data_IF_512831990674
#
_entry.id   IF_512831990674
#
_cell.length_a   1.000
_cell.length_b   1.000
_cell.length_c   1.000
_cell.angle_alpha   90.00
_cell.angle_beta   90.00
_cell.angle_gamma   90.00
#
_symmetry.space_group_name_H-M   'P 1'
#
loop_
_entity.id
_entity.type
_entity.pdbx_description
1 polymer ?
#
# COMPACT_ATOMS: atom_id res chain seq x y z
N UNK A 1 -9.48 -9.41 34.88
CA UNK A 1 -7.96 -9.37 34.56
C UNK A 1 -7.34 -8.37 34.44
N UNK A 2 -6.62 -7.61 34.71
CA UNK A 2 -5.27 -6.82 34.35
C UNK A 2 -5.17 -6.48 33.33
N UNK A 3 -4.98 -5.29 32.50
CA UNK A 3 -4.35 -4.94 31.38
C UNK A 3 -2.79 -4.93 31.04
N UNK A 4 -2.50 -4.71 30.28
CA UNK A 4 -1.21 -4.48 30.22
C UNK A 4 -0.68 -3.90 28.67
N UNK A 5 -0.23 -2.82 28.17
CA UNK A 5 0.55 -2.90 26.95
C UNK A 5 1.82 -2.46 26.87
N UNK A 6 2.67 -2.50 26.08
CA UNK A 6 4.42 -2.16 25.89
C UNK A 6 4.01 -0.80 25.33
N UNK A 7 4.31 0.16 25.87
CA UNK A 7 4.20 1.76 25.42
C UNK A 7 5.83 2.24 24.81
N UNK A 8 6.67 1.42 25.21
CA UNK A 8 8.25 1.87 24.87
C UNK A 8 9.18 0.98 24.87
N UNK A 9 10.34 0.79 23.39
CA UNK A 9 11.11 -0.25 23.63
C UNK A 9 12.84 0.60 23.65
N UNK A 10 13.39 0.67 24.09
CA UNK A 10 14.84 1.31 23.64
C UNK A 10 15.93 0.44 24.33
N UNK A 11 16.47 0.76 23.29
CA UNK A 11 18.19 -0.23 23.00
C UNK A 11 19.57 1.14 22.63
N UNK A 12 20.19 0.84 24.08
CA UNK A 12 21.32 1.78 24.53
C UNK A 12 22.49 0.96 23.98
N UNK A 13 23.56 1.42 23.50
CA UNK A 13 24.97 1.00 23.55
C UNK A 13 25.99 2.11 23.78
N UNK A 14 27.08 1.74 24.36
CA UNK A 14 28.03 2.64 24.60
C UNK A 14 28.82 3.14 22.88
N UNK A 15 28.84 4.34 22.29
CA UNK A 15 29.06 4.92 21.44
C UNK A 15 28.30 4.94 20.22
N UNK A 16 27.11 4.89 20.37
CA UNK A 16 25.94 4.20 19.68
C UNK A 16 24.52 5.52 20.39
N UNK A 17 23.64 6.06 19.24
CA UNK A 17 22.64 6.91 19.61
C UNK A 17 21.90 5.61 19.82
N UNK A 18 20.71 6.21 20.95
CA UNK A 18 20.02 5.22 21.39
C UNK A 18 18.46 4.92 20.36
N UNK A 19 18.77 3.38 20.14
CA UNK A 19 17.39 3.37 19.41
C UNK A 19 16.36 3.12 19.96
N UNK A 20 14.95 3.74 19.43
CA UNK A 20 13.89 3.80 20.13
C UNK A 20 12.84 3.32 19.40
N UNK A 21 11.83 2.82 19.41
CA UNK A 21 10.35 2.61 18.85
C UNK A 21 9.87 2.58 20.01
N UNK A 22 8.29 3.94 20.00
CA UNK A 22 7.14 3.68 20.61
C UNK A 22 5.86 3.16 19.90
N UNK A 23 5.25 2.77 21.32
CA UNK A 23 4.01 2.18 20.32
C UNK A 23 2.63 2.52 21.00
N UNK A 24 1.56 2.55 20.57
CA UNK A 24 0.55 2.89 20.86
C UNK A 24 -0.58 1.86 21.02
N UNK A 25 -1.77 2.23 21.56
CA UNK A 25 -2.67 1.38 22.21
C UNK A 25 -3.15 0.45 20.70
N UNK A 26 -3.70 -0.28 20.48
CA UNK A 26 -4.21 -1.16 19.41
C UNK A 26 -2.74 -1.67 18.81
N UNK A 27 -3.43 -2.38 17.17
CA UNK A 27 -2.57 -2.45 16.34
C UNK A 27 -1.52 -1.47 15.52
N UNK A 28 -0.07 -2.01 15.82
CA UNK A 28 1.00 -0.99 15.36
C UNK A 28 1.88 -2.16 14.48
N UNK A 29 2.28 -1.65 13.39
CA UNK A 29 3.06 -2.02 12.34
C UNK A 29 4.00 -1.63 12.22
N UNK A 30 5.42 -2.32 11.93
CA UNK A 30 6.20 -1.66 11.59
C UNK A 30 6.82 -2.52 10.19
N UNK A 31 7.10 -1.19 9.24
CA UNK A 31 7.29 -1.96 8.04
C UNK A 31 8.67 -1.33 7.76
N UNK A 32 9.69 -1.30 6.87
CA UNK A 32 10.34 -1.11 6.44
C UNK A 32 11.33 -2.38 5.37
N UNK A 33 12.34 -1.90 4.52
CA UNK A 33 13.05 -2.85 3.64
C UNK A 33 13.59 -4.23 3.96
N UNK A 34 13.61 -5.17 3.37
CA UNK A 34 14.41 -6.28 4.33
C UNK A 34 15.76 -6.51 5.15
N UNK A 35 15.92 -6.84 6.23
CA UNK A 35 17.44 -6.69 6.67
C UNK A 35 17.76 -5.58 7.55
N UNK A 36 16.91 -4.65 7.70
CA UNK A 36 16.61 -3.83 8.48
C UNK A 36 16.39 -3.88 10.36
N UNK A 37 16.28 -4.97 10.63
CA UNK A 37 16.55 -4.99 12.22
C UNK A 37 14.68 -4.71 12.54
N UNK A 38 14.08 -5.12 11.76
CA UNK A 38 12.93 -5.68 11.82
C UNK A 38 12.22 -6.66 13.13
N UNK A 39 12.82 -7.65 12.42
CA UNK A 39 12.73 -9.06 13.56
C UNK A 39 13.46 -9.15 14.99
N UNK A 40 14.50 -8.14 15.00
CA UNK A 40 14.94 -7.63 16.19
C UNK A 40 14.18 -7.16 17.23
N UNK A 41 13.15 -6.10 16.77
CA UNK A 41 12.51 -5.58 17.66
C UNK A 41 11.84 -6.08 18.60
N UNK A 42 10.99 -7.44 18.13
CA UNK A 42 10.30 -8.83 18.46
C UNK A 42 11.42 -9.28 19.50
N UNK A 43 12.34 -9.62 18.83
CA UNK A 43 13.50 -10.61 19.37
C UNK A 43 14.02 -9.60 20.84
N UNK A 44 13.88 -8.38 20.91
CA UNK A 44 14.22 -7.54 21.78
C UNK A 44 12.87 -7.70 23.15
N UNK A 45 12.03 -7.51 22.85
CA UNK A 45 10.65 -7.64 23.76
C UNK A 45 10.72 -8.57 24.64
N UNK A 46 11.18 -9.99 23.58
CA UNK A 46 10.96 -11.11 23.95
C UNK A 46 12.10 -11.82 24.68
N UNK A 47 13.18 -11.03 25.13
CA UNK A 47 14.68 -11.20 25.63
C UNK A 47 14.15 -10.50 26.73
N UNK A 48 13.17 -9.31 26.70
CA UNK A 48 12.98 -8.69 27.85
C UNK A 48 12.18 -9.55 28.54
N UNK A 49 11.28 -10.27 28.03
CA UNK A 49 10.38 -11.23 28.60
C UNK A 49 10.75 -12.70 29.48
N UNK A 50 12.40 -12.75 29.40
CA UNK A 50 12.94 -13.55 29.61
C UNK A 50 13.70 -14.83 28.95
N UNK A 51 13.87 -14.37 27.49
CA UNK A 51 13.78 -15.31 26.57
C UNK A 51 15.66 -15.37 26.98
N UNK A 52 16.35 -16.63 25.99
CA UNK A 52 17.63 -16.50 26.77
C UNK A 52 18.46 -16.14 25.19
N UNK A 53 17.79 -16.18 24.20
CA UNK A 53 18.74 -16.33 22.89
C UNK A 53 18.52 -14.44 22.41
N UNK A 54 19.98 -13.94 22.38
CA UNK A 54 20.62 -12.70 22.11
C UNK A 54 19.70 -12.15 21.14
N UNK A 55 19.18 -11.22 20.73
CA UNK A 55 18.21 -10.87 19.88
C UNK A 55 19.01 -10.47 18.97
N UNK A 56 20.20 -10.19 18.58
CA UNK A 56 21.04 -9.54 17.88
C UNK A 56 22.39 -9.68 18.04
N UNK A 57 23.66 -9.72 17.25
CA UNK A 57 25.23 -9.78 17.72
C UNK A 57 25.48 -8.60 18.06
N UNK A 58 26.79 -8.93 19.12
CA UNK A 58 27.54 -7.84 19.84
C UNK A 58 28.24 -7.20 18.92
N UNK A 59 28.54 -7.37 17.52
CA UNK A 59 28.92 -6.13 16.63
C UNK A 59 28.02 -4.91 16.18
N UNK A 60 26.79 -5.08 16.82
CA UNK A 60 25.84 -3.91 16.76
C UNK A 60 26.07 -2.55 17.62
N UNK A 61 26.98 -2.91 18.54
CA UNK A 61 27.45 -2.48 19.21
C UNK A 61 26.27 -1.88 20.68
N UNK A 62 25.22 -2.78 20.71
CA UNK A 62 24.16 -1.88 21.47
C UNK A 62 24.29 -3.04 22.70
N UNK A 63 24.02 -2.69 24.02
CA UNK A 63 24.50 -3.29 24.84
C UNK A 63 22.73 -3.79 25.96
N UNK A 64 21.96 -3.00 26.56
CA UNK A 64 21.04 -2.90 27.50
C UNK A 64 19.72 -2.68 26.81
N UNK A 65 18.81 -2.94 26.84
CA UNK A 65 17.18 -3.20 26.72
C UNK A 65 17.06 -2.71 27.26
N UNK A 66 15.68 -1.21 27.33
CA UNK A 66 14.85 -1.19 27.97
C UNK A 66 13.52 -0.71 27.47
N UNK A 67 12.47 -1.65 28.53
CA UNK A 67 11.17 -2.17 28.07
C UNK A 67 10.12 -1.27 28.70
N UNK A 68 9.33 -0.51 28.34
CA UNK A 68 7.94 0.49 29.23
C UNK A 68 6.88 -0.32 28.87
N UNK A 69 6.16 -0.27 29.85
CA UNK A 69 5.05 -1.23 30.26
C UNK A 69 4.18 -0.45 30.86
N UNK A 70 2.77 0.07 30.26
CA UNK A 70 1.64 0.60 31.09
C UNK A 70 0.44 -0.36 31.50
N UNK A 71 0.64 -0.70 32.46
CA UNK A 71 -0.31 -1.42 33.31
C UNK A 71 -1.38 -0.19 33.48
N UNK A 72 -2.96 -1.27 33.83
CA UNK A 72 -4.08 -0.68 34.16
C UNK A 72 -3.54 0.44 35.52
N UNK A 73 -2.93 0.04 36.36
CA UNK A 73 -2.52 0.17 38.27
C UNK A 73 -0.84 1.23 38.36
N UNK A 74 -0.37 1.17 36.83
CA UNK A 74 0.49 2.09 36.71
C UNK A 74 1.38 1.90 35.83
N UNK A 75 3.39 2.66 35.86
CA UNK A 75 3.94 2.47 35.00
C UNK A 75 4.41 1.03 35.70
N UNK A 76 5.58 0.64 34.46
CA UNK A 76 6.62 -0.35 34.89
C UNK A 76 7.93 -0.79 33.71
N UNK A 77 9.33 -0.13 34.18
CA UNK A 77 10.28 -0.09 33.19
C UNK A 77 11.67 -1.48 33.53
N UNK A 78 11.61 -2.25 32.46
CA UNK A 78 12.45 -3.52 32.78
C UNK A 78 13.72 -3.32 32.03
N UNK A 79 14.58 -2.97 32.67
CA UNK A 79 16.00 -2.91 31.61
C UNK A 79 16.86 -4.01 32.09
N UNK A 80 17.54 -4.60 30.96
CA UNK A 80 17.98 -5.75 31.01
C UNK A 80 19.37 -5.55 29.93
N UNK A 81 20.53 -6.41 30.45
CA UNK A 81 21.95 -6.22 29.46
C UNK A 81 21.67 -7.67 28.66
N UNK A 82 22.60 -7.49 27.49
CA UNK A 82 22.88 -8.82 26.72
C UNK A 82 23.52 -9.54 27.77
N UNK A 83 24.51 -9.49 28.35
CA UNK A 83 25.66 -10.07 29.19
C UNK A 83 24.67 -10.80 30.13
N UNK A 84 23.80 -10.59 30.50
CA UNK A 84 23.32 -10.44 31.97
C UNK A 84 21.74 -11.67 32.09
N UNK A 85 21.96 -12.24 33.25
CA UNK A 85 20.97 -12.94 33.82
C UNK A 85 20.03 -12.30 34.86
N UNK A 86 20.39 -10.76 35.19
CA UNK A 86 19.58 -10.28 35.41
C UNK A 86 18.66 -8.74 34.82
N UNK A 87 18.11 -8.69 35.57
CA UNK A 87 16.99 -7.16 35.03
C UNK A 87 16.43 -6.41 35.88
N UNK A 88 16.99 -5.67 35.92
CA UNK A 88 16.56 -4.19 36.49
C UNK A 88 15.05 -3.98 36.40
N UNK A 89 14.07 -3.54 37.10
CA UNK A 89 12.71 -3.83 37.42
C UNK A 89 12.43 -2.26 37.94
N UNK A 90 11.75 -0.96 37.58
CA UNK A 90 11.57 -0.23 38.41
C UNK A 90 9.88 -0.25 38.21
N UNK A 91 9.30 -0.41 39.44
CA UNK A 91 7.69 -0.43 38.99
C UNK A 91 6.99 0.56 40.13
N UNK A 92 5.87 1.23 39.75
CA UNK A 92 4.71 2.13 40.34
C UNK A 92 3.64 1.04 40.43
N UNK A 93 3.48 -0.38 39.91
CA UNK A 93 2.35 -1.39 39.93
C UNK A 93 2.18 -1.51 41.06
N UNK A 94 1.50 -1.57 41.90
CA UNK A 94 0.86 -2.22 42.82
C UNK A 94 1.34 -3.98 42.95
N UNK A 95 1.89 -4.66 43.83
CA UNK A 95 2.31 -5.85 43.95
C UNK A 95 3.54 -6.21 42.91
N UNK A 96 4.41 -5.18 42.49
CA UNK A 96 5.15 -5.47 41.84
C UNK A 96 6.52 -4.59 42.50
N UNK A 97 7.42 -4.91 43.06
CA UNK A 97 8.31 -4.72 43.56
C UNK A 97 9.32 -4.03 42.71
N UNK A 98 10.39 -2.49 42.62
CA UNK A 98 11.48 -2.21 42.32
C UNK A 98 12.49 -2.88 43.03
N UNK A 99 13.67 -2.99 41.74
CA UNK A 99 14.74 -4.10 42.21
C UNK A 99 15.38 -4.82 41.26
N UNK A 100 16.14 -5.90 41.46
CA UNK A 100 16.54 -6.76 40.48
C UNK A 100 15.86 -8.11 40.50
N UNK A 101 16.02 -8.38 39.50
CA UNK A 101 15.02 -9.84 38.95
C UNK A 101 15.99 -10.86 38.57
N UNK A 102 16.08 -12.42 38.80
CA UNK A 102 16.73 -13.33 37.82
C UNK A 102 15.79 -13.58 36.08
N UNK A 103 16.20 -12.76 35.20
CA UNK A 103 15.92 -13.19 34.17
C UNK A 103 16.41 -14.56 33.38
N UNK A 104 17.34 -15.61 33.83
CA UNK A 104 17.62 -17.04 33.44
C UNK A 104 16.95 -17.91 33.58
N UNK A 105 17.43 -18.94 33.45
CA UNK A 105 17.68 -20.28 33.71
C UNK A 105 17.96 -21.02 34.88
N UNK A 106 17.20 -22.06 35.73
CA UNK A 106 17.63 -22.36 36.77
C UNK A 106 17.39 -21.95 38.24
N UNK A 107 18.25 -22.55 39.67
CA UNK A 107 17.60 -21.69 40.68
C UNK A 107 18.74 -20.52 40.82
N UNK A 108 18.35 -19.56 41.30
CA UNK A 108 18.44 -18.43 41.84
C UNK A 108 18.06 -18.24 43.36
N UNK A 109 18.54 -17.27 43.50
CA UNK A 109 18.30 -16.41 45.17
C UNK A 109 17.81 -15.17 44.73
N UNK A 110 17.71 -14.60 43.87
CA UNK A 110 16.63 -13.79 43.50
C UNK A 110 15.53 -14.05 42.80
N UNK A 111 14.41 -13.37 42.94
CA UNK A 111 12.80 -13.69 42.38
C UNK A 111 12.82 -13.47 41.12
N UNK A 112 12.44 -14.83 40.50
CA UNK A 112 12.17 -15.02 38.82
C UNK A 112 11.32 -13.71 37.87
N UNK A 113 11.94 -12.89 37.28
CA UNK A 113 11.51 -12.05 36.36
C UNK A 113 9.80 -12.64 35.71
N UNK A 114 9.91 -13.88 35.55
CA UNK A 114 8.23 -14.28 35.64
C UNK A 114 7.49 -14.70 36.10
N UNK A 115 7.74 -14.32 37.35
CA UNK A 115 6.47 -13.66 38.50
C UNK A 115 6.07 -12.37 38.14
N UNK A 116 6.91 -11.45 37.82
CA UNK A 116 6.71 -9.74 37.71
C UNK A 116 5.64 -9.85 36.56
N UNK A 117 5.64 -10.83 35.47
CA UNK A 117 4.77 -10.50 34.14
C UNK A 117 3.30 -11.71 34.15
N UNK A 118 3.30 -12.84 35.51
CA UNK A 118 2.42 -12.97 35.95
C UNK A 118 1.46 -12.13 36.73
N UNK A 119 2.28 -11.21 37.66
CA UNK A 119 1.57 -10.39 38.71
C UNK A 119 1.00 -9.73 37.33
N UNK A 120 1.34 -9.14 36.66
CA UNK A 120 0.71 -7.95 35.25
C UNK A 120 -0.53 -8.84 34.82
N UNK A 121 -0.90 -9.68 34.85
CA UNK A 121 -2.09 -10.35 34.29
C UNK A 121 -2.89 -10.87 35.50
N UNK A 122 -2.54 -10.42 36.51
CA UNK A 122 -3.51 -10.43 37.98
C UNK A 122 -3.00 -12.50 38.29
N UNK A 123 -2.08 -12.77 38.34
CA UNK A 123 -1.77 -13.92 38.64
C UNK A 123 -0.58 -13.58 39.62
N UNK A 124 -0.78 -13.58 41.09
CA UNK A 124 -0.14 -13.14 42.22
C UNK A 124 0.68 -14.04 42.97
N UNK A 125 0.43 -15.48 42.92
CA UNK A 125 1.33 -16.30 43.29
C UNK A 125 1.39 -17.52 42.00
N UNK A 126 2.54 -17.70 41.35
CA UNK A 126 2.93 -18.90 40.09
C UNK A 126 2.21 -20.19 40.30
N UNK A 127 1.24 -20.88 40.13
CA UNK A 127 0.65 -21.92 40.80
C UNK A 127 1.55 -23.13 40.46
N UNK A 128 1.32 -23.95 40.70
CA UNK A 128 2.11 -25.53 40.16
C UNK A 128 1.11 -26.25 39.07
N UNK A 129 2.18 -26.28 37.65
CA UNK A 129 1.50 -27.17 36.64
C UNK A 129 2.02 -28.43 36.29
N UNK A 130 1.06 -29.71 35.93
CA UNK A 130 1.67 -30.65 35.81
C UNK A 130 2.80 -30.69 34.07
N UNK A 131 3.58 -31.18 34.63
CA UNK A 131 5.03 -31.11 33.25
C UNK A 131 5.02 -32.66 32.60
N UNK A 132 5.08 -33.74 33.15
CA UNK A 132 5.50 -34.65 31.88
C UNK A 132 4.04 -35.71 32.39
N UNK A 133 3.96 -36.83 32.12
CA UNK A 133 2.78 -38.04 31.97
C UNK A 133 2.96 -38.60 33.09
N UNK A 134 4.09 -38.71 33.83
CA UNK A 134 4.22 -39.03 35.50
C UNK A 134 3.54 -38.13 36.53
N UNK A 135 2.89 -37.03 36.37
CA UNK A 135 2.46 -36.19 36.85
C UNK A 135 3.26 -34.94 37.92
N UNK A 136 4.60 -35.37 37.60
CA UNK A 136 5.60 -33.94 37.90
C UNK A 136 5.14 -32.88 37.48
N UNK A 137 5.09 -31.85 38.67
CA UNK A 137 4.83 -30.75 38.85
C UNK A 137 6.49 -29.53 38.61
N UNK A 138 5.90 -28.77 38.19
CA UNK A 138 6.59 -27.10 37.92
C UNK A 138 6.13 -26.14 38.31
N UNK A 139 6.92 -25.19 38.41
CA UNK A 139 6.11 -23.55 39.26
C UNK A 139 6.03 -22.98 37.28
N UNK A 140 4.56 -22.51 37.15
CA UNK A 140 3.71 -22.12 36.17
C UNK A 140 4.83 -20.51 35.65
N UNK A 141 5.78 -20.64 34.38
CA UNK A 141 6.15 -19.43 34.42
C UNK A 141 5.90 -18.58 33.01
N UNK A 142 5.86 -17.53 32.71
CA UNK A 142 5.37 -16.53 31.63
C UNK A 142 6.05 -17.29 30.37
N UNK A 143 6.97 -17.80 30.03
CA UNK A 143 7.80 -18.66 28.80
C UNK A 143 7.42 -19.81 28.30
N UNK A 144 6.55 -20.10 29.60
CA UNK A 144 5.66 -21.50 29.38
C UNK A 144 4.36 -21.03 28.85
N UNK A 145 3.70 -20.03 28.44
CA UNK A 145 2.56 -19.44 27.68
C UNK A 145 3.02 -18.64 26.72
N UNK A 146 4.34 -18.62 26.38
CA UNK A 146 4.38 -17.74 25.18
C UNK A 146 4.24 -18.40 23.25
N UNK A 147 3.61 -19.53 23.28
CA UNK A 147 3.16 -19.35 22.50
C UNK A 147 1.36 -18.55 21.92
N UNK A 148 1.70 -18.08 23.32
CA UNK A 148 0.30 -17.59 23.14
C UNK A 148 0.08 -16.00 22.48
N UNK A 149 1.67 -14.91 23.07
CA UNK A 149 1.89 -14.11 22.71
C UNK A 149 2.71 -13.46 22.16
N UNK A 150 3.34 -14.89 21.32
CA UNK A 150 5.15 -14.13 20.65
C UNK A 150 4.80 -14.98 19.35
N UNK A 151 5.44 -15.17 18.05
CA UNK A 151 5.00 -15.51 17.07
C UNK A 151 6.20 -14.74 16.14
N UNK A 152 7.16 -15.51 15.97
CA UNK A 152 8.61 -15.33 15.11
C UNK A 152 8.57 -16.03 13.87
N UNK A 153 9.35 -15.35 12.47
CA UNK A 153 9.25 -15.74 11.37
C UNK A 153 9.58 -17.28 11.11
N UNK A 154 10.43 -17.72 12.13
CA UNK A 154 10.83 -19.34 11.78
C UNK A 154 9.27 -19.73 11.87
N UNK A 155 8.83 -19.91 13.35
CA UNK A 155 8.24 -20.30 13.47
C UNK A 155 6.55 -20.70 12.25
N UNK A 156 6.81 -19.07 11.39
CA UNK A 156 5.41 -19.33 10.68
C UNK A 156 5.41 -20.13 9.32
N UNK A 157 6.87 -20.42 9.50
CA UNK A 157 7.42 -21.28 8.14
C UNK A 157 7.06 -22.69 8.26
N UNK A 158 6.71 -22.60 9.64
CA UNK A 158 6.72 -24.29 9.69
C UNK A 158 5.45 -25.34 9.28
N UNK A 159 5.78 -26.38 8.89
CA UNK A 159 4.55 -27.43 9.13
C UNK A 159 3.83 -27.80 10.26
N UNK A 160 4.62 -27.56 11.43
CA UNK A 160 3.91 -27.92 13.02
C UNK A 160 2.78 -26.59 13.51
N UNK A 161 1.61 -27.06 13.90
CA UNK A 161 1.15 -25.59 14.38
C UNK A 161 1.78 -25.01 15.39
N UNK A 162 1.86 -23.52 14.68
CA UNK A 162 1.93 -22.84 16.17
C UNK A 162 1.31 -22.37 17.04
N UNK A 163 0.73 -22.69 17.08
CA UNK A 163 -0.20 -22.71 18.94
C UNK A 163 0.96 -23.73 20.04
N UNK A 164 1.15 -24.61 19.32
CA UNK A 164 2.03 -25.78 20.36
C UNK A 164 3.87 -25.14 20.41
N UNK A 165 4.50 -25.59 21.70
CA UNK A 165 5.49 -25.31 21.52
C UNK A 165 6.30 -27.09 20.88
N UNK A 166 7.45 -26.17 20.19
CA UNK A 166 8.46 -27.17 19.31
C UNK A 166 8.94 -28.32 20.36
N UNK A 167 9.18 -28.69 21.60
CA UNK A 167 9.10 -29.73 22.03
C UNK A 167 8.33 -30.23 22.60
N UNK A 168 8.36 -31.66 22.55
CA UNK A 168 7.10 -32.40 23.18
C UNK A 168 7.03 -32.37 24.67
N UNK A 169 8.28 -32.22 25.23
CA UNK A 169 7.88 -32.61 26.75
C UNK A 169 7.30 -30.71 27.34
N UNK A 170 7.49 -29.72 26.33
CA UNK A 170 7.02 -28.87 26.73
C UNK A 170 5.50 -28.38 26.88
N UNK A 171 4.81 -29.27 25.53
CA UNK A 171 3.65 -29.59 25.44
C UNK A 171 2.66 -29.53 26.74
N UNK A 172 3.12 -30.82 27.13
CA UNK A 172 2.34 -31.20 28.68
C UNK A 172 2.33 -29.53 29.67
N UNK A 173 3.35 -28.81 29.94
CA UNK A 173 3.36 -28.02 30.81
C UNK A 173 2.74 -26.80 29.91
N UNK A 174 2.61 -26.53 28.54
CA UNK A 174 2.04 -25.38 28.10
C UNK A 174 0.14 -25.64 28.29
N UNK A 175 0.16 -27.29 27.96
CA UNK A 175 -1.53 -27.31 28.02
C UNK A 175 -2.24 -27.19 29.64
N UNK A 176 -1.44 -27.81 30.55
CA UNK A 176 -1.51 -27.26 32.00
C UNK A 176 -1.60 -25.79 32.11
N UNK A 177 -0.88 -24.77 31.89
CA UNK A 177 -0.75 -23.57 32.08
C UNK A 177 -1.95 -22.98 31.22
N UNK A 178 -2.45 -23.20 29.95
CA UNK A 178 -3.34 -22.82 29.70
C UNK A 178 -4.63 -23.37 30.61
N UNK A 179 -4.85 -24.60 30.75
CA UNK A 179 -6.18 -24.91 31.52
C UNK A 179 -6.33 -24.27 32.38
N UNK A 180 -4.61 -24.12 33.42
CA UNK A 180 -5.10 -22.94 34.58
C UNK A 180 -5.48 -21.50 33.96
N UNK A 181 -5.21 -20.93 33.19
CA UNK A 181 -5.68 -19.42 32.60
C UNK A 181 -7.24 -19.65 32.50
N UNK A 182 -7.69 -20.78 31.80
CA UNK A 182 -9.16 -21.12 31.54
C UNK A 182 -10.08 -21.35 32.86
N UNK A 183 -9.70 -21.97 33.80
CA UNK A 183 -10.30 -22.27 34.31
C UNK A 183 -10.12 -21.83 35.92
N UNK A 184 -8.84 -21.28 36.31
CA UNK A 184 -8.44 -20.68 37.80
C UNK A 184 -8.02 -21.78 38.59
N UNK A 185 -8.10 -23.40 38.32
CA UNK A 185 -7.53 -24.17 39.25
C UNK A 185 -5.93 -24.56 39.15
N UNK A 186 -5.29 -24.67 40.17
CA UNK A 186 -4.38 -25.52 40.03
C UNK A 186 -4.34 -26.34 40.32
N UNK A 187 -3.51 -27.45 39.77
CA UNK A 187 -3.70 -28.85 39.84
C UNK A 187 -2.64 -29.23 41.31
N UNK A 188 -3.01 -28.93 42.32
CA UNK A 188 -2.48 -29.31 43.83
C UNK A 188 -2.48 -30.59 44.03
N UNK A 189 -1.51 -31.36 43.98
CA UNK A 189 -1.15 -32.72 44.08
C UNK A 189 -1.99 -33.27 45.89
N UNK A 190 -3.10 -33.96 45.63
CA UNK A 190 -3.87 -34.50 46.53
C UNK A 190 -4.45 -35.73 45.87
N UNK A 191 -3.96 -36.27 44.35
CA UNK A 191 -4.48 -37.31 43.83
C UNK A 191 -3.62 -38.32 44.25
N UNK A 192 -2.73 -38.17 45.24
CA UNK A 192 -1.17 -39.31 45.31
C UNK A 192 -2.02 -39.70 46.78
N UNK A 193 -3.13 -41.14 46.61
CA UNK A 193 -2.60 -42.78 47.52
C UNK A 193 -4.30 -43.27 47.26
N UNK A 194 -4.21 -44.05 46.87
CA UNK A 194 -5.23 -45.45 46.64
C UNK A 194 -6.33 -45.57 47.54
N UNK A 195 -7.47 -45.65 47.23
CA UNK A 195 -8.59 -46.66 47.84
C UNK A 195 -10.03 -47.06 46.57
N UNK A 196 -10.33 -47.92 47.07
CA UNK A 196 -11.42 -49.14 46.05
C UNK A 196 -12.65 -48.20 46.25
N UNK A 197 -12.83 -47.41 47.70
CA UNK A 197 -14.26 -46.14 46.96
C UNK A 197 -13.95 -44.94 46.36
N UNK A 198 -12.69 -44.81 46.06
CA UNK A 198 -12.56 -43.77 44.55
C UNK A 198 -12.77 -44.57 43.30
N UNK A 199 -12.89 -46.10 43.51
CA UNK A 199 -12.92 -46.19 41.60
C UNK A 199 -14.98 -46.60 41.55
N UNK A 200 -15.50 -47.19 42.48
CA UNK A 200 -17.06 -46.79 42.51
C UNK A 200 -17.71 -45.01 42.09
N UNK A 201 -17.04 -43.70 43.12
CA UNK A 201 -16.88 -43.08 42.78
C UNK A 201 -16.41 -42.45 41.45
N UNK A 202 -15.62 -42.59 40.91
CA UNK A 202 -15.29 -42.27 39.58
C UNK A 202 -15.67 -43.16 38.65
N UNK A 203 -16.48 -44.18 38.76
CA UNK A 203 -17.26 -44.62 37.69
C UNK A 203 -18.60 -44.41 37.50
N UNK A 204 -19.29 -43.72 38.90
CA UNK A 204 -20.22 -42.95 39.10
C UNK A 204 -20.05 -41.38 38.19
N UNK A 205 -19.14 -40.81 38.64
CA UNK A 205 -18.33 -39.64 38.14
C UNK A 205 -18.39 -39.60 36.21
N UNK A 206 -17.92 -40.63 36.22
CA UNK A 206 -17.47 -41.30 34.50
C UNK A 206 -19.02 -41.20 33.99
N UNK A 207 -19.70 -41.84 34.78
CA UNK A 207 -21.58 -42.22 34.08
C UNK A 207 -21.99 -40.98 34.06
N UNK A 208 -22.17 -40.09 35.45
CA UNK A 208 -22.78 -38.47 35.07
C UNK A 208 -22.19 -37.85 34.03
N UNK A 209 -20.35 -37.90 33.75
CA UNK A 209 -20.42 -37.00 32.80
C UNK A 209 -20.41 -37.71 31.04
N UNK A 210 -20.76 -38.94 31.24
CA UNK A 210 -21.28 -39.19 30.03
C UNK A 210 -22.45 -39.04 29.55
N UNK A 211 -23.37 -38.97 30.94
CA UNK A 211 -24.82 -38.36 30.92
C UNK A 211 -25.18 -36.99 30.40
N UNK A 212 -24.31 -36.42 31.43
CA UNK A 212 -23.75 -34.56 31.05
C UNK A 212 -23.14 -34.40 29.54
N UNK A 213 -22.46 -35.41 29.22
CA UNK A 213 -21.69 -35.37 27.30
C UNK A 213 -22.94 -35.84 26.29
N UNK A 214 -23.82 -36.91 26.81
CA UNK A 214 -24.89 -37.00 26.26
C UNK A 214 -25.88 -35.96 25.71
N UNK A 215 -26.46 -35.60 27.11
CA UNK A 215 -27.20 -34.25 26.95
C UNK A 215 -26.62 -33.57 26.12
N UNK A 216 -25.40 -32.54 26.59
CA UNK A 216 -25.15 -31.80 25.94
C UNK A 216 -24.93 -31.79 24.26
N UNK A 217 -24.63 -33.20 24.00
CA UNK A 217 -24.64 -33.06 22.54
C UNK A 217 -26.36 -33.30 22.01
N UNK A 218 -27.27 -33.58 22.41
CA UNK A 218 -28.69 -33.69 22.47
C UNK A 218 -29.02 -32.47 21.93
N UNK A 219 -28.93 -31.58 23.24
CA UNK A 219 -29.19 -29.89 23.23
C UNK A 219 -28.84 -29.18 22.36
N UNK A 220 -27.73 -29.72 21.64
CA UNK A 220 -26.45 -29.17 20.62
C UNK A 220 -27.13 -29.58 19.23
N UNK A 221 -27.24 -31.19 19.19
CA UNK A 221 -28.31 -31.56 18.19
C UNK A 221 -29.51 -30.59 17.72
N UNK A 222 -29.97 -30.66 18.56
CA UNK A 222 -31.88 -29.81 18.76
C UNK A 222 -31.56 -28.46 18.58
N UNK A 223 -30.33 -27.82 18.68
CA UNK A 223 -30.17 -25.95 18.52
C UNK A 223 -29.80 -26.12 16.94
N UNK A 224 -28.80 -27.17 16.81
CA UNK A 224 -28.45 -27.34 15.07
C UNK A 224 -29.51 -27.22 14.38
N UNK A 225 -30.22 -28.94 14.47
CA UNK A 225 -31.86 -28.61 13.97
C UNK A 225 -32.74 -27.34 13.87
N UNK A 226 -32.90 -27.03 14.61
CA UNK A 226 -33.41 -25.18 14.84
C UNK A 226 -32.88 -24.31 14.18
N UNK A 227 -31.88 -24.16 14.22
CA UNK A 227 -31.12 -23.47 12.89
C UNK A 227 -31.07 -23.94 11.86
N UNK A 228 -31.30 -25.24 11.49
CA UNK A 228 -31.31 -25.36 10.23
C UNK A 228 -32.62 -25.78 9.25
N UNK A 229 -33.37 -25.68 10.31
CA UNK A 229 -35.03 -25.51 10.14
C UNK A 229 -35.23 -24.22 9.64
N UNK A 230 -34.43 -22.65 10.44
CA UNK A 230 -34.43 -21.71 10.21
C UNK A 230 -34.08 -21.63 8.52
N UNK A 231 -32.77 -22.43 7.96
CA UNK A 231 -32.72 -22.30 6.92
C UNK A 231 -32.84 -22.96 5.61
N UNK A 232 -34.29 -23.70 5.77
CA UNK A 232 -34.54 -24.24 4.88
C UNK A 232 -35.44 -23.64 3.76
N UNK A 233 -35.66 -22.77 4.06
CA UNK A 233 -36.62 -21.47 3.39
C UNK A 233 -35.32 -20.78 2.39
N UNK A 234 -34.54 -20.69 2.76
CA UNK A 234 -33.46 -19.99 2.17
C UNK A 234 -32.88 -20.80 1.15
N UNK A 235 -33.22 -20.21 -0.24
CA UNK A 235 -32.16 -20.59 -1.56
C UNK A 235 -31.45 -19.77 -1.71
N UNK A 236 -30.13 -20.06 -0.79
CA UNK A 236 -28.81 -19.26 -1.14
C UNK A 236 -28.16 -19.42 -2.41
N UNK A 237 -28.72 -20.62 -3.04
CA UNK A 237 -27.70 -21.01 -4.24
C UNK A 237 -28.61 -20.20 -5.23
N UNK A 238 -29.91 -20.20 -5.15
CA UNK A 238 -30.31 -19.52 -6.50
C UNK A 238 -30.51 -17.97 -5.88
N UNK A 239 -30.23 -17.24 -5.22
CA UNK A 239 -29.49 -16.28 -5.37
C UNK A 239 -28.27 -15.56 -5.22
N UNK A 240 -27.25 -16.30 -5.40
CA UNK A 240 -25.82 -17.40 -5.53
C UNK A 240 -25.59 -17.03 -7.27
N UNK A 241 -26.65 -17.66 -7.81
CA UNK A 241 -26.98 -17.40 -9.54
C UNK A 241 -27.32 -16.20 -9.85
N UNK A 242 -28.43 -15.98 -9.48
CA UNK A 242 -29.25 -14.75 -9.53
C UNK A 242 -27.76 -13.37 -9.66
N UNK A 243 -27.09 -13.78 -8.54
CA UNK A 243 -26.13 -12.43 -8.47
C UNK A 243 -25.33 -12.94 -9.59
N UNK A 244 -24.68 -13.84 -9.59
CA UNK A 244 -23.73 -14.66 -10.67
C UNK A 244 -24.49 -14.25 -12.24
N UNK A 245 -25.14 -14.19 -12.62
CA UNK A 245 -25.87 -13.78 -13.87
C UNK A 245 -26.17 -11.90 -13.51
N UNK A 246 -25.80 -11.40 -12.71
CA UNK A 246 -26.72 -9.69 -12.57
C UNK A 246 -24.46 -9.68 -13.22
N UNK A 247 -23.68 -10.05 -12.52
CA UNK A 247 -22.16 -9.98 -12.53
C UNK A 247 -21.82 -9.90 -13.94
N UNK A 248 -22.27 -10.97 -14.85
CA UNK A 248 -22.01 -11.12 -16.12
C UNK A 248 -22.81 -10.06 -17.26
N UNK A 249 -23.93 -9.31 -16.98
CA UNK A 249 -24.74 -8.64 -17.65
C UNK A 249 -23.77 -7.81 -17.41
N UNK A 250 -23.60 -6.90 -16.39
CA UNK A 250 -22.92 -6.19 -15.87
C UNK A 250 -21.56 -5.79 -16.71
N UNK A 251 -20.52 -7.19 -16.46
CA UNK A 251 -19.84 -7.02 -16.94
C UNK A 251 -19.44 -6.76 -18.84
N UNK A 252 -20.57 -7.27 -19.59
CA UNK A 252 -20.92 -7.25 -20.84
C UNK A 252 -21.29 -6.18 -21.00
N UNK A 253 -22.19 -5.34 -20.06
CA UNK A 253 -21.96 -3.44 -20.46
C UNK A 253 -21.07 -3.29 -20.43
N UNK A 254 -19.99 -3.32 -19.10
CA UNK A 254 -18.78 -2.47 -19.20
C UNK A 254 -17.87 -2.78 -20.43
N UNK A 255 -17.97 -3.90 -20.82
CA UNK A 255 -16.78 -4.23 -21.90
C UNK A 255 -17.72 -3.16 -23.71
N UNK A 256 -19.07 -3.40 -23.71
CA UNK A 256 -19.30 -2.56 -24.44
C UNK A 256 -19.21 -1.14 -24.39
N UNK A 257 -19.23 -0.43 -23.21
CA UNK A 257 -19.02 0.77 -22.98
C UNK A 257 -17.38 1.05 -23.21
N UNK A 258 -16.35 0.75 -22.95
CA UNK A 258 -15.20 0.21 -23.07
C UNK A 258 -14.85 -0.05 -24.36
N UNK A 259 -15.15 -0.72 -25.57
CA UNK A 259 -15.09 -0.81 -27.21
C UNK A 259 -15.60 0.84 -27.41
N UNK A 260 -16.51 0.94 -27.25
CA UNK A 260 -17.29 2.36 -27.36
C UNK A 260 -16.60 3.51 -27.42
N UNK A 261 -15.77 4.01 -26.31
CA UNK A 261 -14.96 4.61 -25.35
C UNK A 261 -13.93 4.73 -26.70
N UNK A 262 -13.12 3.18 -26.65
CA UNK A 262 -11.76 3.49 -27.30
C UNK A 262 -12.42 3.47 -28.65
N UNK A 263 -13.18 3.12 -29.23
CA UNK A 263 -13.64 4.08 -30.90
C UNK A 263 -13.65 5.29 -30.87
N UNK A 264 -14.45 5.96 -29.77
CA UNK A 264 -14.76 7.41 -29.98
C UNK A 264 -13.22 8.05 -29.89
N UNK A 265 -12.07 7.88 -28.98
CA UNK A 265 -10.87 8.43 -28.96
C UNK A 265 -9.78 7.83 -29.86
N UNK A 266 -10.07 6.87 -30.76
CA UNK A 266 -9.53 6.72 -31.91
C UNK A 266 -10.29 8.10 -33.15
N UNK A 267 -11.08 7.73 -32.94
CA UNK A 267 -12.00 8.91 -34.40
C UNK A 267 -11.63 10.56 -33.67
N UNK A 268 -11.43 10.43 -32.55
CA UNK A 268 -10.84 11.72 -31.95
C UNK A 268 -9.63 12.14 -32.57
N UNK A 269 -8.89 10.99 -32.39
CA UNK A 269 -7.00 11.80 -32.10
C UNK A 269 -7.41 11.99 -34.36
N UNK A 270 -8.24 10.79 -35.15
CA UNK A 270 -7.77 11.27 -36.43
C UNK A 270 -8.66 12.18 -36.33
N UNK A 271 -9.02 13.04 -36.61
CA UNK A 271 -10.02 14.80 -36.49
C UNK A 271 -8.89 15.31 -35.58
N UNK A 272 -8.37 15.29 -34.91
CA UNK A 272 -7.01 15.81 -34.27
C UNK A 272 -5.90 16.34 -35.12
N UNK A 273 -5.63 14.93 -35.68
CA UNK A 273 -4.18 14.75 -36.84
C UNK A 273 -5.10 15.74 -38.06
N UNK A 274 -5.97 15.74 -38.54
CA UNK A 274 -6.28 16.23 -39.55
C UNK A 274 -6.41 17.67 -39.21
N UNK A 275 -7.11 18.02 -38.06
CA UNK A 275 -7.09 19.38 -37.63
C UNK A 275 -5.65 20.10 -37.88
N UNK A 276 -4.82 19.60 -37.33
CA UNK A 276 -3.60 19.53 -37.20
C UNK A 276 -2.60 20.20 -38.27
N UNK A 277 -2.80 19.03 -39.26
CA UNK A 277 -2.61 19.75 -40.78
C UNK A 277 -3.26 20.74 -41.74
N UNK A 278 -4.63 20.41 -41.37
CA UNK A 278 -4.98 21.57 -41.66
C UNK A 278 -4.65 22.70 -41.39
N UNK A 279 -4.74 23.01 -40.40
CA UNK A 279 -3.71 24.33 -39.60
C UNK A 279 -2.62 24.72 -40.50
N UNK A 280 -1.54 23.75 -40.47
CA UNK A 280 -0.27 23.44 -40.73
C UNK A 280 -0.32 23.91 -42.47
N UNK A 281 -0.80 23.40 -43.32
CA UNK A 281 -1.17 23.99 -44.56
C UNK A 281 -2.10 25.14 -44.48
N UNK A 282 -2.93 25.60 -44.27
CA UNK A 282 -3.29 27.23 -43.91
C UNK A 282 -2.28 28.05 -43.61
N UNK A 283 -1.46 27.67 -42.76
CA UNK A 283 -0.08 28.68 -42.30
C UNK A 283 0.55 28.58 -43.90
N UNK A 284 0.68 27.98 -44.31
CA UNK A 284 1.40 27.83 -45.94
C UNK A 284 0.99 28.81 -47.12
N UNK A 285 -0.28 28.42 -46.95
CA UNK A 285 -1.04 29.39 -48.04
C UNK A 285 -1.50 30.78 -47.53
N UNK A 286 -1.24 31.18 -46.41
CA UNK A 286 -0.97 32.46 -45.40
C UNK A 286 0.52 33.03 -46.56
N UNK A 287 1.33 32.69 -46.24
CA UNK A 287 2.93 32.88 -45.74
C UNK A 287 2.96 32.91 -47.85
N UNK A 288 2.20 32.34 -48.42
CA UNK A 288 1.91 31.93 -50.35
C UNK A 288 1.38 33.45 -50.39
N UNK A 289 0.47 33.61 -49.84
CA UNK A 289 -0.50 34.68 -50.15
C UNK A 289 0.35 35.81 -49.91
N UNK A 290 0.86 36.19 -48.73
CA UNK A 290 2.03 37.19 -48.58
C UNK A 290 3.21 37.26 -49.19
N UNK A 291 3.77 36.23 -49.83
CA UNK A 291 5.17 36.21 -51.02
C UNK A 291 4.32 36.91 -52.24
N UNK A 292 3.08 36.27 -52.45
CA UNK A 292 2.24 36.68 -54.24
C UNK A 292 2.28 38.07 -53.81
N UNK A 293 1.39 38.68 -52.45
CA UNK A 293 1.34 40.72 -52.20
C UNK A 293 2.21 41.18 -52.58
N UNK A 294 3.91 40.43 -51.83
CA UNK A 294 5.18 41.03 -52.29
C UNK A 294 5.39 41.47 -53.76
N UNK A 295 5.11 40.49 -54.50
CA UNK A 295 5.24 40.23 -55.75
C UNK A 295 4.51 41.24 -56.53
N UNK A 296 3.34 41.01 -56.19
CA UNK A 296 2.18 41.99 -56.77
C UNK A 296 3.11 43.66 -56.61
N UNK A 297 3.17 43.83 -55.36
CA UNK A 297 3.61 45.44 -55.07
C UNK A 297 4.77 45.51 -56.25
N UNK A 298 6.16 44.49 -55.77
CA UNK A 298 7.26 44.59 -56.71
C UNK A 298 6.67 45.19 -58.31
N UNK A 299 5.88 43.90 -58.92
CA UNK A 299 6.00 44.08 -60.03
C UNK A 299 4.98 45.50 -60.54
N UNK A 300 4.48 45.68 -59.75
CA UNK A 300 3.72 47.30 -59.66
C UNK A 300 3.95 48.31 -59.85
N UNK A 301 5.52 48.65 -58.55
CA UNK A 301 6.82 49.60 -59.06
C UNK A 301 7.59 49.19 -59.97
N UNK A 302 7.59 48.69 -60.60
CA UNK A 302 8.39 47.91 -61.59
C UNK A 302 7.59 48.60 -62.79
N UNK A 303 6.27 48.23 -63.25
CA UNK A 303 5.45 48.31 -64.27
C UNK A 303 5.64 50.35 -63.91
N UNK A 304 4.80 51.30 -62.87
CA UNK A 304 4.74 52.62 -62.77
C UNK A 304 6.20 53.17 -62.62
N UNK A 305 7.21 52.92 -62.51
CA UNK A 305 8.59 53.01 -63.06
C UNK A 305 9.15 53.01 -64.48
N UNK A 306 8.73 52.36 -65.09
CA UNK A 306 8.67 52.13 -67.15
C UNK A 306 8.12 53.30 -67.23
N UNK A 307 6.55 53.35 -66.67
CA UNK A 307 5.98 54.12 -67.37
C UNK A 307 5.87 55.85 -67.31
N UNK A 308 6.91 56.17 -65.74
CA UNK A 308 7.18 56.99 -65.83
C UNK A 308 8.72 57.34 -66.61
N UNK A 309 9.74 56.33 -66.75
CA UNK A 309 10.96 56.49 -67.62
C UNK A 309 10.60 56.53 -69.21
N UNK A 310 9.68 56.14 -69.30
CA UNK A 310 8.92 56.50 -70.98
C UNK A 310 8.87 58.15 -71.59
N UNK A 311 8.29 58.30 -69.96
CA UNK A 311 7.42 60.24 -69.94
C UNK A 311 8.39 61.15 -70.07
N UNK A 312 9.97 60.81 -69.70
CA UNK A 312 11.16 61.31 -69.68
C UNK A 312 11.79 61.75 -70.82
N UNK A 313 12.24 62.74 -71.31
CA UNK A 313 13.15 63.26 -72.89
C UNK A 313 14.40 62.59 -72.66
N UNK A 314 14.40 61.68 -73.84
CA UNK A 314 15.72 60.98 -73.50
C UNK A 314 16.90 62.28 -74.15
N UNK A 315 18.06 61.81 -72.81
CA UNK A 315 19.34 63.01 -73.14
C UNK A 315 19.56 62.43 -74.51
N UNK A 316 19.65 63.80 -75.66
CA UNK A 316 20.59 63.75 -76.72
C UNK A 316 22.09 63.68 -76.73
N UNK A 317 22.98 63.67 -75.86
CA UNK A 317 24.13 64.09 -75.34
C UNK A 317 24.12 63.93 -74.29
N UNK A 318 25.45 62.49 -74.12
CA UNK A 318 26.42 62.40 -73.18
C UNK A 318 26.53 63.33 -71.77
N UNK A 319 26.13 63.72 -70.65
CA UNK A 319 26.25 65.16 -69.85
C UNK A 319 28.04 64.94 -69.36
N UNK A 320 28.16 63.86 -69.38
CA UNK A 320 29.57 63.76 -69.23
C UNK A 320 30.91 64.10 -70.43
N UNK A 321 30.53 63.40 -71.18
CA UNK A 321 31.44 63.43 -72.17
C UNK A 321 31.04 64.34 -74.10
N UNK A 322 29.43 65.06 -73.62
CA UNK A 322 28.76 65.38 -74.59
C UNK A 322 28.85 64.79 -75.97
N UNK A 323 28.86 63.24 -76.22
CA UNK A 323 29.26 62.26 -77.38
C UNK A 323 27.29 62.13 -77.45
N UNK A 324 26.93 61.82 -78.80
CA UNK A 324 25.87 61.63 -79.68
C UNK A 324 25.18 60.41 -78.93
N UNK A 325 24.37 60.34 -78.08
CA UNK A 325 23.74 58.95 -77.48
C UNK A 325 23.03 58.74 -78.65
N UNK A 326 23.36 57.50 -79.21
CA UNK A 326 22.75 56.67 -80.54
C UNK A 326 21.41 55.52 -79.97
N UNK A 327 20.00 55.73 -80.26
CA UNK A 327 19.04 55.61 -79.87
C UNK A 327 18.89 53.80 -80.16
N UNK A 328 19.07 53.37 -79.32
CA UNK A 328 18.94 51.51 -79.18
C UNK A 328 19.24 50.87 -78.10
N UNK A 329 18.38 50.25 -77.75
CA UNK A 329 18.12 48.76 -76.53
C UNK A 329 17.71 49.26 -75.71
N UNK A 330 16.82 49.59 -75.03
CA UNK A 330 15.68 49.75 -73.95
C UNK A 330 14.60 48.96 -74.50
N UNK A 331 14.39 47.37 -74.68
CA UNK A 331 13.46 46.88 -75.37
C UNK A 331 12.48 46.98 -73.97
N UNK A 332 10.70 47.29 -74.72
CA UNK A 332 10.18 47.67 -73.70
C UNK A 332 9.67 46.62 -72.99
N UNK A 333 9.45 46.34 -72.35
CA UNK A 333 9.13 45.08 -71.45
C UNK A 333 7.40 44.70 -70.85
N UNK A 334 6.81 46.16 -71.03
CA UNK A 334 5.62 46.28 -70.70
C UNK A 334 4.58 45.20 -70.76
N UNK A 335 4.36 44.93 -72.46
CA UNK A 335 3.80 43.62 -72.55
C UNK A 335 3.91 42.47 -71.48
N UNK A 336 5.43 41.94 -71.05
CA UNK A 336 6.06 40.96 -70.63
C UNK A 336 5.08 41.28 -68.71
N UNK A 337 5.25 42.44 -68.44
CA UNK A 337 5.24 42.98 -67.20
C UNK A 337 3.68 42.79 -66.86
N UNK A 338 2.44 43.45 -68.10
CA UNK A 338 1.24 43.23 -67.97
C UNK A 338 0.91 41.63 -68.03
N UNK A 339 1.15 40.73 -68.75
CA UNK A 339 1.27 39.38 -68.75
C UNK A 339 1.18 38.54 -67.35
N UNK A 340 2.51 39.00 -66.50
CA UNK A 340 2.80 38.76 -65.28
C UNK A 340 2.46 39.15 -64.29
N UNK A 341 2.02 40.07 -64.36
CA UNK A 341 1.18 40.94 -63.05
C UNK A 341 -0.72 40.43 -63.28
N UNK A 342 -0.99 40.28 -64.92
CA UNK A 342 -2.33 39.55 -64.23
C UNK A 342 -2.28 38.06 -64.42
N UNK A 343 -1.17 37.55 -64.59
CA UNK A 343 -0.85 35.81 -63.73
C UNK A 343 -0.82 35.89 -62.33
N UNK A 344 0.07 36.70 -61.41
CA UNK A 344 0.33 36.97 -60.37
C UNK A 344 -1.44 37.28 -59.72
N UNK A 345 -2.12 37.99 -60.10
CA UNK A 345 -3.47 38.68 -59.74
C UNK A 345 -4.56 37.30 -59.55
N UNK A 346 -4.42 36.54 -61.07
CA UNK A 346 -5.01 35.33 -61.04
C UNK A 346 -4.64 33.68 -59.60
N UNK A 347 -3.04 34.39 -59.78
CA UNK A 347 -2.98 32.88 -58.63
C UNK A 347 -3.60 33.57 -56.91
N UNK A 348 -3.46 34.59 -57.11
CA UNK A 348 -3.98 35.40 -56.16
C UNK A 348 -6.01 35.09 -55.80
N UNK A 349 -6.41 35.39 -56.84
CA UNK A 349 -7.39 35.51 -56.38
C UNK A 349 -8.00 33.78 -56.19
N UNK A 350 -6.94 32.74 -57.04
CA UNK A 350 -7.11 30.97 -56.98
C UNK A 350 -6.95 30.67 -54.86
N UNK A 351 -5.61 31.56 -54.99
CA UNK A 351 -5.42 31.29 -53.36
C UNK A 351 -6.35 31.70 -52.23
N UNK A 352 -7.04 32.83 -52.77
CA UNK A 352 -8.57 33.60 -51.85
C UNK A 352 -9.29 32.67 -51.33
N UNK A 353 -9.79 31.85 -53.21
CA UNK A 353 -10.91 31.17 -52.82
C UNK A 353 -10.70 29.24 -52.31
N UNK A 354 -9.01 28.92 -52.38
CA UNK A 354 -8.74 28.05 -51.95
C UNK A 354 -8.89 28.18 -50.19
N UNK A 355 -7.94 29.40 -49.77
CA UNK A 355 -8.06 29.42 -48.61
C UNK A 355 -9.33 29.79 -47.53
N UNK A 356 -10.27 30.54 -48.05
CA UNK A 356 -11.82 30.30 -47.59
C UNK A 356 -12.40 29.03 -47.47
N UNK A 357 -12.27 28.35 -48.93
CA UNK A 357 -12.89 26.69 -48.52
C UNK A 357 -12.37 25.61 -47.66
N UNK A 358 -10.50 26.30 -47.24
CA UNK A 358 -10.27 25.56 -46.48
C UNK A 358 -10.34 25.95 -44.89
N UNK A 359 -10.70 27.54 -44.66
CA UNK A 359 -11.00 27.91 -43.35
C UNK A 359 -12.68 27.74 -43.13
N UNK A 360 -13.80 27.31 -44.28
CA UNK A 360 -15.02 26.66 -44.08
C UNK A 360 -14.98 25.17 -43.16
N UNK A 361 -13.67 24.46 -43.88
CA UNK A 361 -13.68 22.32 -43.83
C UNK A 361 -12.87 22.74 -42.65
N UNK A 362 -12.14 23.56 -41.85
CA UNK A 362 -11.46 23.98 -40.25
C UNK A 362 -12.49 24.37 -39.29
N UNK A 363 -13.61 25.10 -40.04
CA UNK A 363 -14.67 24.99 -38.88
C UNK A 363 -15.54 24.37 -38.63
N UNK A 364 -16.09 23.66 -39.34
CA UNK A 364 -16.69 22.36 -39.93
C UNK A 364 -15.75 21.47 -38.43
N UNK A 365 -14.79 21.12 -39.15
CA UNK A 365 -14.14 19.78 -38.21
C UNK A 365 -14.04 20.64 -36.45
N UNK A 366 -13.79 21.78 -36.69
CA UNK A 366 -13.90 22.64 -34.82
C UNK A 366 -14.94 21.86 -33.95
N UNK A 367 -16.07 21.89 -34.77
CA UNK A 367 -17.23 22.09 -33.94
C UNK A 367 -17.89 20.25 -34.36
N UNK A 368 -17.04 19.40 -34.61
CA UNK A 368 -17.19 17.77 -34.97
C UNK A 368 -16.82 17.52 -33.13
N UNK A 369 -15.04 17.80 -33.38
CA UNK A 369 -14.11 17.58 -32.10
C UNK A 369 -14.97 18.31 -30.78
N UNK A 370 -15.61 19.39 -30.66
CA UNK A 370 -16.04 20.17 -29.64
C UNK A 370 -17.74 19.37 -28.89
N UNK A 371 -18.31 18.41 -30.45
CA UNK A 371 -19.46 17.51 -29.61
C UNK A 371 -18.94 16.18 -29.02
N UNK A 372 -17.68 15.71 -29.99
CA UNK A 372 -17.29 14.53 -29.25
C UNK A 372 -16.50 15.15 -27.88
N UNK A 373 -15.66 15.88 -27.29
CA UNK A 373 -15.77 16.59 -26.22
C UNK A 373 -16.61 16.29 -25.12
N UNK A 374 -18.00 17.16 -25.41
CA UNK A 374 -18.68 17.30 -24.51
C UNK A 374 -20.07 16.61 -25.05
N UNK A 375 -19.99 15.31 -25.56
CA UNK A 375 -21.97 14.37 -25.87
C UNK A 375 -22.63 15.57 -24.26
N UNK A 376 -23.94 15.87 -25.59
CA UNK A 376 -25.02 16.23 -24.35
C UNK A 376 -25.21 15.27 -23.54
N UNK A 377 -24.93 15.94 -22.38
CA UNK A 377 -26.14 15.43 -20.94
C UNK A 377 -27.45 14.23 -21.39
N UNK A 378 -27.43 13.29 -20.93
CA UNK A 378 -28.22 12.47 -21.28
C UNK A 378 -28.23 12.30 -19.92
#
# INVERSE_FOLDING_TARGET
>A
MKKFHIKKILVSGAGHEDAVITFSKGLNVISGPSNTGKSCVLRCIYYCFGGQEKPFDDSFGYTTIKLFIEADDGELIISRELSSNKAEVTSDVDNINSGTYFAGTGKSKLQPLSEVFLSLIGIDEPPQVIKNKRFETNTMSWRMISPLYYLDEDKVGTKQSVLFPEQNTAKTAFLSSLIFLLHGKSSNNEDAVDSKEMKTAKLQAIQEYAHAGIEKINTRLNQLEEFLSKFQDINIEGQISSILEDLQLTEQKFIEASNTSSALYANLDELKQKQAADNVLFSRYEDLRTQLISDLNRLSFIHNGEMVVQSIDKPSRCPFCDAPLTADHAKSHKESLEAELAKVVTQLNGLEGTLSALKDEMDADGLSVSELKYPPDH
#
